data_IF_714775966364
#
_entry.id   IF_714775966364
#
_cell.length_a   1.000
_cell.length_b   1.000
_cell.length_c   1.000
_cell.angle_alpha   90.00
_cell.angle_beta   90.00
_cell.angle_gamma   90.00
#
_symmetry.space_group_name_H-M   'P 1'
#
loop_
_entity.id
_entity.type
_entity.pdbx_description
1 polymer ?
#
# COMPACT_ATOMS: atom_id res chain seq x y z
N UNK A 1 -4.09 2.10 -2.60
CA UNK A 1 -2.40 2.93 -1.42
C UNK A 1 -3.21 2.18 -0.08
N UNK A 2 -3.99 2.33 0.34
CA UNK A 2 -4.75 2.30 1.58
C UNK A 2 -4.22 0.66 2.14
N UNK A 3 -4.73 -0.14 1.63
CA UNK A 3 -4.46 -1.37 2.00
C UNK A 3 -2.98 -1.99 1.84
N UNK A 4 -2.04 -1.10 1.27
CA UNK A 4 -0.77 -1.15 0.62
C UNK A 4 0.18 -1.12 1.84
N UNK A 5 -0.18 0.10 2.79
CA UNK A 5 -0.19 0.67 3.80
C UNK A 5 0.17 -0.90 5.23
N UNK A 6 -0.86 -1.32 5.24
CA UNK A 6 -1.18 -2.48 6.02
C UNK A 6 -0.23 -3.92 5.25
N UNK A 7 -0.36 -4.17 4.16
CA UNK A 7 0.82 -5.70 3.88
C UNK A 7 2.33 -4.87 3.66
N UNK A 8 2.50 -3.84 3.65
CA UNK A 8 3.96 -3.15 3.95
C UNK A 8 3.93 -3.75 5.62
N UNK A 9 3.44 -3.85 6.62
CA UNK A 9 3.46 -3.92 7.87
C UNK A 9 3.50 -5.74 7.78
N UNK A 10 2.51 -6.34 7.87
CA UNK A 10 2.31 -7.90 7.57
C UNK A 10 1.52 -7.83 6.29
N UNK A 11 2.26 -9.15 5.18
CA UNK A 11 1.86 -9.76 4.03
C UNK A 11 2.31 -11.18 4.12
N UNK A 12 1.03 -12.02 3.95
CA UNK A 12 0.98 -13.41 3.84
C UNK A 12 0.09 -13.68 2.80
N UNK A 13 0.32 -13.71 1.85
CA UNK A 13 -0.17 -14.36 -0.04
C UNK A 13 -1.14 -14.94 0.41
N UNK A 14 -1.41 -16.15 0.63
CA UNK A 14 -2.24 -17.10 0.51
C UNK A 14 -2.90 -17.47 1.94
N UNK A 15 -2.61 -16.73 3.03
CA UNK A 15 -3.04 -16.84 4.51
C UNK A 15 -3.73 -16.06 5.27
N UNK A 16 -3.57 -14.60 4.47
CA UNK A 16 -4.72 -13.61 4.68
C UNK A 16 -4.47 -12.31 3.78
N UNK A 17 -5.56 -11.33 3.94
CA UNK A 17 -5.81 -10.67 3.02
C UNK A 17 -6.06 -9.04 3.94
N UNK A 18 -5.91 -8.44 3.69
CA UNK A 18 -6.03 -6.44 4.07
C UNK A 18 -7.67 -6.16 3.39
N UNK A 19 -8.73 -6.04 3.93
CA UNK A 19 -9.59 -5.28 3.92
C UNK A 19 -10.02 -4.00 4.51
N UNK A 20 -9.81 -2.85 3.73
CA UNK A 20 -10.01 -1.51 4.40
C UNK A 20 -11.52 -1.51 4.89
N UNK A 21 -12.06 -1.18 5.58
CA UNK A 21 -13.24 -0.81 6.26
C UNK A 21 -13.58 0.46 6.51
N UNK A 22 -13.05 1.61 6.53
CA UNK A 22 -12.92 3.09 6.85
C UNK A 22 -11.46 3.63 6.42
N UNK A 23 -11.95 5.00 6.19
CA UNK A 23 -10.76 6.05 6.01
C UNK A 23 -11.40 7.45 6.36
N UNK A 24 -10.61 7.21 7.53
CA UNK A 24 -10.99 9.17 8.10
C UNK A 24 -10.10 10.35 7.39
N UNK A 25 -10.23 11.46 7.12
CA UNK A 25 -10.02 12.70 6.75
C UNK A 25 -9.29 13.55 7.60
N UNK A 26 -8.57 13.72 8.07
CA UNK A 26 -8.52 14.61 9.47
C UNK A 26 -7.41 15.74 9.01
N UNK A 27 -7.13 16.08 7.64
CA UNK A 27 -6.84 17.30 7.54
C UNK A 27 -7.26 17.75 6.29
N UNK A 28 -7.62 19.09 5.91
CA UNK A 28 -8.43 19.19 4.49
C UNK A 28 -7.85 19.23 3.37
N UNK A 29 -8.42 19.09 2.64
CA UNK A 29 -7.88 18.74 1.07
C UNK A 29 -7.24 19.89 0.59
N UNK A 30 -5.85 19.98 0.57
CA UNK A 30 -4.90 21.02 -0.30
C UNK A 30 -4.68 20.11 -1.64
N UNK A 31 -4.55 21.17 -2.82
CA UNK A 31 -3.79 20.32 -4.05
C UNK A 31 -2.60 21.87 -4.31
N UNK A 32 -1.46 20.88 -4.78
CA UNK A 32 -0.55 21.41 -5.44
C UNK A 32 -0.11 20.97 -6.93
N UNK A 33 0.51 21.62 -7.20
CA UNK A 33 1.41 21.22 -8.64
C UNK A 33 3.13 21.28 -8.33
N UNK A 34 3.35 19.87 -8.96
CA UNK A 34 4.94 20.38 -8.91
C UNK A 34 5.14 19.98 -10.27
N UNK A 35 6.16 20.77 -10.64
CA UNK A 35 6.94 20.45 -12.14
C UNK A 35 7.87 19.52 -12.05
N UNK A 36 8.04 18.35 -12.45
CA UNK A 36 9.62 17.40 -11.93
C UNK A 36 10.19 17.07 -13.71
N UNK A 37 11.38 16.66 -13.39
CA UNK A 37 12.20 16.35 -14.68
C UNK A 37 12.21 15.38 -14.32
N UNK A 38 12.25 14.24 -15.49
CA UNK A 38 12.06 12.84 -15.58
C UNK A 38 12.74 12.14 -16.65
N UNK A 39 13.45 11.09 -16.80
CA UNK A 39 13.95 10.79 -17.48
C UNK A 39 12.77 9.94 -18.34
N UNK A 40 12.73 10.16 -19.70
CA UNK A 40 11.85 9.49 -21.17
C UNK A 40 12.29 7.88 -21.45
N UNK A 41 13.68 7.38 -20.91
CA UNK A 41 13.93 5.97 -21.58
C UNK A 41 13.79 5.49 -20.26
N UNK A 42 13.18 4.27 -20.58
CA UNK A 42 12.87 3.14 -19.70
C UNK A 42 14.80 2.11 -19.77
N UNK A 43 14.90 1.77 -18.72
CA UNK A 43 16.50 1.41 -18.14
C UNK A 43 16.29 0.15 -18.47
N UNK A 44 16.83 -0.80 -19.34
CA UNK A 44 17.15 -1.73 -20.00
C UNK A 44 18.29 -2.57 -19.58
N UNK A 45 18.04 -4.06 -18.78
CA UNK A 45 19.32 -4.31 -18.47
C UNK A 45 20.74 -4.48 -19.67
N UNK A 46 20.53 -4.76 -20.65
CA UNK A 46 21.43 -4.30 -22.13
C UNK A 46 21.54 -2.97 -22.75
N UNK A 47 20.97 -1.88 -21.86
CA UNK A 47 21.53 -0.65 -22.60
C UNK A 47 22.68 0.17 -21.78
N UNK A 48 23.51 0.56 -22.50
CA UNK A 48 24.38 1.70 -22.42
C UNK A 48 23.89 2.96 -21.04
N UNK A 49 24.53 3.65 -19.95
CA UNK A 49 24.23 4.51 -19.42
C UNK A 49 23.48 5.77 -20.16
N UNK A 50 22.41 6.06 -19.62
CA UNK A 50 21.49 7.16 -20.05
C UNK A 50 22.27 8.80 -19.41
N UNK A 51 22.19 9.19 -20.24
CA UNK A 51 22.70 10.41 -19.90
C UNK A 51 21.57 11.35 -19.89
N UNK A 52 22.08 11.87 -19.34
CA UNK A 52 20.58 13.57 -19.06
C UNK A 52 20.62 14.82 -19.28
N UNK A 53 22.17 14.91 -19.97
CA UNK A 53 22.17 16.08 -20.57
C UNK A 53 21.84 16.22 -22.20
N UNK A 54 21.35 14.88 -22.67
CA UNK A 54 21.02 14.89 -23.87
C UNK A 54 19.21 15.38 -23.64
N UNK A 55 18.94 16.60 -24.16
CA UNK A 55 17.23 17.43 -23.97
C UNK A 55 16.49 16.42 -24.71
N UNK A 56 17.00 15.50 -25.36
CA UNK A 56 15.73 14.07 -26.26
C UNK A 56 15.72 13.36 -25.00
N UNK A 57 16.43 13.11 -23.81
CA UNK A 57 16.16 11.95 -22.65
C UNK A 57 15.63 12.70 -21.97
N UNK A 58 15.49 13.70 -21.39
CA UNK A 58 14.74 14.59 -20.55
C UNK A 58 13.69 15.05 -20.80
N UNK A 59 12.39 14.67 -19.64
CA UNK A 59 11.15 15.46 -20.14
C UNK A 59 10.97 16.11 -18.73
N UNK A 60 9.91 17.10 -19.03
CA UNK A 60 9.42 17.78 -17.93
C UNK A 60 7.81 17.27 -17.95
N UNK A 61 7.29 16.79 -16.24
CA UNK A 61 6.34 16.54 -16.18
C UNK A 61 5.37 17.35 -14.94
N UNK A 62 4.12 17.92 -15.03
CA UNK A 62 3.63 18.55 -14.10
C UNK A 62 2.85 17.33 -13.55
N UNK A 63 2.99 17.47 -11.96
CA UNK A 63 2.34 16.53 -11.23
C UNK A 63 1.35 17.06 -10.47
N UNK A 64 -0.01 16.66 -10.10
CA UNK A 64 -0.59 17.31 -9.21
C UNK A 64 -0.83 16.24 -8.28
N UNK A 65 -0.98 17.19 -6.98
CA UNK A 65 -0.76 16.54 -6.08
C UNK A 65 -1.31 16.68 -4.55
N UNK A 66 -1.98 15.84 -3.17
CA UNK A 66 -2.18 16.43 -2.02
C UNK A 66 -0.87 16.37 -1.08
N UNK A 67 -1.56 18.10 -0.66
CA UNK A 67 -0.54 18.51 0.32
C UNK A 67 -0.69 18.21 1.62
N UNK A 68 0.37 17.89 2.55
CA UNK A 68 0.23 17.78 4.03
C UNK A 68 -1.31 17.19 4.65
N UNK A 69 -1.22 15.72 3.65
CA UNK A 69 -2.70 15.14 4.10
C UNK A 69 -2.39 13.89 5.05
N UNK A 70 -3.10 13.94 6.18
CA UNK A 70 -3.20 13.19 7.56
C UNK A 70 -4.76 12.09 7.28
N UNK A 71 -5.00 10.89 7.19
CA UNK A 71 -5.57 9.77 7.51
C UNK A 71 -4.98 8.71 8.55
N UNK A 72 -6.84 8.15 8.61
CA UNK A 72 -6.92 7.44 9.96
C UNK A 72 -7.45 6.33 9.41
N UNK A 73 -6.78 5.30 9.38
CA UNK A 73 -7.51 3.87 8.45
C UNK A 73 -7.17 2.90 9.51
N UNK A 74 -8.71 2.15 8.90
CA UNK A 74 -8.91 1.10 9.55
C UNK A 74 -9.26 0.24 8.63
N UNK A 75 -8.63 -1.25 8.84
CA UNK A 75 -8.58 -2.33 8.49
C UNK A 75 -9.07 -3.73 9.01
N UNK A 76 -9.90 -4.57 8.34
CA UNK A 76 -10.14 -6.15 8.72
C UNK A 76 -8.94 -6.99 8.29
N UNK A 77 -8.54 -7.67 9.07
CA UNK A 77 -7.72 -8.97 8.54
C UNK A 77 -8.85 -9.88 7.91
N UNK A 78 -8.64 -10.88 7.17
CA UNK A 78 -9.37 -11.53 6.42
C UNK A 78 -8.34 -12.60 6.74
N UNK A 79 -8.74 -13.76 6.95
CA UNK A 79 -7.77 -15.27 7.05
C UNK A 79 -8.46 -16.23 6.06
N UNK A 80 -7.41 -16.21 5.28
CA UNK A 80 -8.42 -17.45 4.26
C UNK A 80 -7.59 -19.14 4.94
N UNK A 81 -8.76 -19.77 5.28
CA UNK A 81 -8.64 -20.95 5.78
C UNK A 81 -7.65 -21.70 4.79
N UNK A 82 -7.29 -22.55 5.18
CA UNK A 82 -5.78 -23.72 4.24
C UNK A 82 -6.85 -24.53 3.31
N UNK A 83 -8.00 -24.95 3.80
CA UNK A 83 -9.44 -25.86 2.72
C UNK A 83 -9.36 -24.47 1.57
N UNK A 84 -9.36 -23.73 1.45
CA UNK A 84 -9.53 -22.50 0.54
C UNK A 84 -8.84 -22.10 0.18
N UNK A 85 -7.34 -22.18 0.14
CA UNK A 85 -6.45 -21.63 -0.78
C UNK A 85 -5.55 -22.36 -2.03
N UNK A 86 -5.46 -21.79 -3.18
CA UNK A 86 -4.97 -22.90 -4.28
C UNK A 86 -3.87 -23.48 -3.58
N UNK A 87 -4.20 -24.61 -4.55
CA UNK A 87 -3.00 -25.69 -4.46
C UNK A 87 -1.83 -25.26 -4.89
N UNK A 88 -1.15 -24.34 -5.85
CA UNK A 88 0.15 -23.83 -5.68
C UNK A 88 0.53 -22.92 -4.47
N UNK A 89 -0.05 -22.39 -3.36
CA UNK A 89 0.31 -22.22 -2.03
C UNK A 89 1.15 -23.39 -1.70
N UNK A 90 0.68 -24.49 -1.25
CA UNK A 90 1.52 -25.54 -1.15
C UNK A 90 2.61 -25.79 -1.39
N UNK A 91 2.64 -25.67 -2.64
CA UNK A 91 4.33 -25.43 -3.10
C UNK A 91 5.04 -24.80 -2.68
N UNK A 92 5.01 -23.84 -2.14
CA UNK A 92 5.98 -22.40 -1.98
C UNK A 92 5.24 -22.33 -0.23
N UNK A 93 4.22 -22.51 0.48
CA UNK A 93 4.41 -22.14 1.86
C UNK A 93 3.93 -23.05 2.30
N UNK A 94 4.11 -23.93 2.85
CA UNK A 94 3.37 -25.38 4.00
C UNK A 94 2.70 -24.42 5.20
N UNK A 95 1.37 -24.75 5.69
CA UNK A 95 0.83 -24.01 6.44
C UNK A 95 1.68 -24.75 7.71
N UNK A 96 1.37 -23.85 9.11
CA UNK A 96 2.05 -24.36 10.19
C UNK A 96 0.63 -24.70 10.74
N UNK A 97 0.83 -25.70 11.57
CA UNK A 97 0.23 -26.45 12.75
C UNK A 97 -0.82 -25.31 13.51
N UNK A 98 -0.36 -24.46 13.83
CA UNK A 98 -0.39 -23.65 14.75
C UNK A 98 -1.51 -21.96 13.81
N UNK A 99 -1.27 -22.21 12.57
CA UNK A 99 -1.97 -20.86 11.83
C UNK A 99 -3.39 -20.80 11.84
N UNK A 100 -3.94 -19.50 12.54
CA UNK A 100 -4.96 -19.48 13.13
C UNK A 100 -4.87 -18.01 13.17
N UNK A 101 -6.24 -17.09 12.60
CA UNK A 101 -6.12 -15.92 12.47
C UNK A 101 -5.55 -15.21 13.60
N UNK A 102 -6.05 -15.65 14.78
CA UNK A 102 -5.15 -14.33 16.37
C UNK A 102 -3.90 -14.38 16.23
N UNK A 103 -3.09 -15.50 15.73
CA UNK A 103 -1.31 -15.42 15.30
C UNK A 103 -1.37 -14.15 14.52
N UNK A 104 -1.94 -14.37 13.50
CA UNK A 104 -1.84 -13.26 12.42
C UNK A 104 -1.89 -11.69 12.89
N UNK A 105 -2.74 -11.35 13.47
CA UNK A 105 -3.16 -10.16 14.41
C UNK A 105 -2.28 -9.88 15.57
N UNK A 106 -1.88 -10.89 16.37
CA UNK A 106 -1.14 -10.38 17.03
C UNK A 106 0.63 -10.47 16.20
N UNK A 107 0.84 -10.91 15.00
CA UNK A 107 2.16 -10.53 14.09
C UNK A 107 1.93 -9.47 13.91
N UNK A 108 0.72 -9.08 13.52
CA UNK A 108 1.05 -7.32 12.68
C UNK A 108 0.96 -6.01 14.42
N UNK A 109 0.05 -6.29 15.17
CA UNK A 109 0.11 -5.56 16.53
C UNK A 109 1.08 -5.69 16.69
N UNK A 110 2.26 -6.33 16.93
CA UNK A 110 3.42 -6.31 17.29
C UNK A 110 4.40 -5.49 16.45
N UNK A 111 3.97 -5.78 15.19
CA UNK A 111 5.43 -5.32 14.30
C UNK A 111 4.35 -3.95 14.04
N UNK A 112 3.40 -3.25 13.89
CA UNK A 112 2.72 -2.01 14.13
C UNK A 112 3.39 -1.29 15.66
N UNK A 113 3.49 -1.80 16.84
CA UNK A 113 3.48 -1.16 17.80
C UNK A 113 5.23 -0.62 17.75
N UNK A 114 5.49 -1.37 17.18
CA UNK A 114 7.04 -1.15 16.94
C UNK A 114 7.91 -0.65 15.90
N UNK A 115 6.68 0.20 14.93
CA UNK A 115 6.84 0.65 13.73
C UNK A 115 7.79 -0.22 12.73
N UNK A 116 7.73 -1.74 12.82
CA UNK A 116 8.29 -2.51 12.05
C UNK A 116 7.49 -2.55 10.50
N UNK A 117 7.92 -2.58 9.74
CA UNK A 117 7.27 -2.58 7.91
C UNK A 117 8.68 -3.74 7.32
N UNK A 118 8.22 -4.04 5.92
CA UNK A 118 9.10 -4.39 4.83
C UNK A 118 9.71 -3.31 4.14
N UNK A 119 8.95 -2.58 3.24
CA UNK A 119 8.97 -1.74 2.97
C UNK A 119 8.37 -0.14 3.30
N UNK A 120 9.04 0.99 3.22
CA UNK A 120 8.77 2.09 3.30
C UNK A 120 7.16 2.17 3.36
N UNK A 121 5.90 2.35 3.87
CA UNK A 121 4.76 2.82 2.80
C UNK A 121 4.51 4.63 2.84
N UNK A 122 4.03 4.57 1.20
CA UNK A 122 3.79 5.48 0.25
C UNK A 122 2.47 5.60 -0.35
N UNK A 123 2.51 7.19 0.19
CA UNK A 123 1.04 7.58 -1.12
C UNK A 123 1.05 7.64 -1.93
N UNK A 124 0.70 7.30 -3.07
CA UNK A 124 0.51 7.08 -4.68
C UNK A 124 1.69 6.74 -4.59
N UNK A 125 3.12 7.76 -4.87
CA UNK A 125 4.31 7.07 -6.03
C UNK A 125 5.47 7.13 -4.52
N UNK A 126 6.89 6.60 -4.63
CA UNK A 126 7.20 6.15 -3.52
C UNK A 126 8.44 7.29 -3.78
N UNK A 127 8.65 8.45 -4.09
CA UNK A 127 8.81 9.59 -3.56
C UNK A 127 8.27 10.42 -2.58
N UNK A 128 6.81 10.14 -2.16
CA UNK A 128 5.85 10.51 -1.28
C UNK A 128 5.92 9.15 -0.03
N UNK A 129 7.13 9.45 0.63
CA UNK A 129 6.63 7.82 1.80
C UNK A 129 5.72 8.71 2.80
N UNK A 130 5.42 8.03 3.56
CA UNK A 130 4.34 7.88 4.64
C UNK A 130 4.65 7.86 5.43
N UNK A 131 4.96 8.95 6.36
CA UNK A 131 5.09 8.55 7.92
C UNK A 131 3.89 7.85 8.78
N UNK A 132 3.85 6.82 9.51
CA UNK A 132 2.52 5.91 10.14
C UNK A 132 2.83 5.51 10.96
N UNK A 133 1.69 5.63 12.38
CA UNK A 133 1.70 5.11 13.81
C UNK A 133 0.70 4.28 13.87
N UNK A 134 0.76 2.98 14.50
CA UNK A 134 0.22 2.20 15.07
C UNK A 134 -0.99 2.92 16.08
N UNK A 135 -2.00 2.66 15.97
CA UNK A 135 -3.42 3.23 17.36
C UNK A 135 -4.25 2.17 17.84
N UNK A 136 -3.28 1.90 19.46
CA UNK A 136 -4.59 0.90 19.85
C UNK A 136 -5.53 1.16 20.26
N UNK A 137 -5.96 2.55 20.56
CA UNK A 137 -7.28 2.66 21.00
C UNK A 137 -7.43 3.83 20.29
N UNK A 138 -9.28 4.21 20.03
CA UNK A 138 -9.57 4.80 19.47
C UNK A 138 -10.13 6.19 20.44
N UNK A 139 -9.46 6.21 21.88
CA UNK A 139 -10.01 7.11 22.86
C UNK A 139 -9.28 8.40 22.76
N UNK A 140 -9.72 9.91 22.89
CA UNK A 140 -9.02 10.88 22.86
C UNK A 140 -8.14 11.18 21.49
N UNK A 141 -8.79 10.77 20.20
CA UNK A 141 -8.14 11.04 18.99
C UNK A 141 -8.63 12.56 18.31
N UNK A 142 -8.00 13.13 17.69
CA UNK A 142 -8.81 14.07 16.85
C UNK A 142 -9.75 13.85 16.17
N UNK A 143 -10.48 14.62 16.23
CA UNK A 143 -12.17 13.96 15.32
C UNK A 143 -11.70 14.33 13.96
N UNK A 144 -12.49 13.73 12.73
CA UNK A 144 -12.30 13.79 10.91
C UNK A 144 -13.18 14.84 10.99
N UNK A 145 -12.71 15.00 9.54
CA UNK A 145 -13.05 16.07 9.04
C UNK A 145 -14.81 16.35 9.24
N UNK A 146 -15.62 16.60 9.27
CA UNK A 146 -17.23 16.85 9.56
C UNK A 146 -17.07 17.70 7.73
N UNK A 147 -17.05 17.15 6.83
CA UNK A 147 -17.23 17.65 5.69
C UNK A 147 -18.07 16.69 4.66
N UNK A 148 -19.19 16.77 4.31
CA UNK A 148 -19.58 16.49 3.20
C UNK A 148 -19.51 16.85 1.81
N UNK A 149 -18.56 15.94 1.31
CA UNK A 149 -18.15 16.01 -0.37
C UNK A 149 -18.30 14.72 -1.17
N UNK A 150 -19.14 15.41 -2.01
CA UNK A 150 -19.01 14.32 -3.49
C UNK A 150 -17.80 14.30 -4.12
N UNK A 151 -16.90 13.04 -4.02
CA UNK A 151 -15.72 12.35 -4.62
C UNK A 151 -16.13 11.69 -6.06
N UNK A 152 -17.66 11.49 -6.45
CA UNK A 152 -17.84 10.92 -7.35
C UNK A 152 -17.61 9.89 -7.42
N UNK A 153 -17.31 8.85 -9.01
CA UNK A 153 -16.62 7.50 -8.80
C UNK A 153 -15.25 6.92 -8.37
N UNK A 154 -15.15 6.67 -7.51
CA UNK A 154 -13.52 6.32 -7.06
C UNK A 154 -12.96 4.41 -7.04
N UNK A 155 -11.87 4.17 -7.64
CA UNK A 155 -11.32 3.08 -7.45
C UNK A 155 -11.34 2.82 -6.20
N UNK A 156 -12.26 1.64 -5.74
CA UNK A 156 -12.21 1.05 -4.17
C UNK A 156 -11.29 0.49 -4.08
N UNK A 157 -10.63 -0.73 -5.34
CA UNK A 157 -9.85 -1.87 -4.82
C UNK A 157 -9.29 -2.43 -6.16
N UNK A 158 -8.61 -3.44 -6.32
CA UNK A 158 -8.23 -4.27 -7.42
C UNK A 158 -8.16 -5.44 -7.06
N UNK A 159 -9.19 -6.64 -7.61
CA UNK A 159 -8.60 -7.25 -7.52
C UNK A 159 -7.56 -8.70 -9.00
N UNK A 160 -6.64 -9.16 -8.13
CA UNK A 160 -5.96 -9.83 -8.78
C UNK A 160 -5.85 -11.03 -8.73
N UNK A 161 -6.42 -11.49 -9.91
CA UNK A 161 -6.69 -12.95 -10.53
C UNK A 161 -5.10 -13.45 -10.94
N UNK A 162 -4.66 -14.69 -10.26
CA UNK A 162 -3.31 -15.14 -10.88
C UNK A 162 -3.75 -15.76 -11.98
N UNK A 163 -2.54 -14.69 -12.98
CA UNK A 163 -2.58 -15.81 -14.11
C UNK A 163 -1.19 -16.48 -14.08
N UNK A 164 -1.48 -18.35 -14.18
CA UNK A 164 -0.67 -19.34 -14.28
C UNK A 164 0.23 -19.04 -15.02
N UNK A 165 0.23 -18.64 -16.38
CA UNK A 165 1.34 -18.04 -17.21
C UNK A 165 2.05 -16.81 -17.17
N UNK A 166 1.52 -16.17 -16.43
CA UNK A 166 2.18 -15.11 -16.04
C UNK A 166 2.44 -14.72 -14.24
N UNK A 167 2.58 -15.42 -13.45
CA UNK A 167 3.50 -15.28 -12.07
C UNK A 167 3.56 -13.47 -12.15
N UNK A 168 3.13 -13.09 -11.66
CA UNK A 168 3.07 -11.41 -10.70
C UNK A 168 4.70 -11.36 -10.24
N UNK A 169 5.43 -10.69 -11.07
CA UNK A 169 6.90 -10.87 -10.25
C UNK A 169 6.89 -9.63 -9.30
N UNK A 170 6.94 -9.97 -7.90
CA UNK A 170 6.94 -9.09 -6.86
C UNK A 170 8.13 -8.51 -6.69
#
# INVERSE_FOLDING_TARGET
AARAIFEAILFKRYAMRWQITKIEVLRPIKWATIRRNEVGAVVNSSMKPIYIDDGKTRQQKNTLLLLDVRYRIYAKLVFIPVKDRPKEAFAKHQPSADENPMKYYQMFERRASQGQCFTQPYLGCREFSANWKYIESTDNLDNPLAEDRDFGIMLYDMDFEENPQKPNRS
#
